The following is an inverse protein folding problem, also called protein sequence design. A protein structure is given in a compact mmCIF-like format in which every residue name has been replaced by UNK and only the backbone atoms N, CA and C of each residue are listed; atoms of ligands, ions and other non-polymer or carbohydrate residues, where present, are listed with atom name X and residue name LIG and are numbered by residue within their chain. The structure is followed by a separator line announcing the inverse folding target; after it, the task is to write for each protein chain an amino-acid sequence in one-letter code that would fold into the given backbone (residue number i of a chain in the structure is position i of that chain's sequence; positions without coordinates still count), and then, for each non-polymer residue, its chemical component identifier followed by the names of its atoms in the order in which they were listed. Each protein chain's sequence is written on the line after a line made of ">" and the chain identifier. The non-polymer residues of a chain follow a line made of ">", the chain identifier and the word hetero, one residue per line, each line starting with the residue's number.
data_IF_559792095727
#
_entry.id   IF_559792095727
#
_cell.length_a   1.000
_cell.length_b   1.000
_cell.length_c   1.000
_cell.angle_alpha   90.00
_cell.angle_beta   90.00
_cell.angle_gamma   90.00
#
_symmetry.space_group_name_H-M   'P 1'
#
loop_
_entity.id
_entity.type
_entity.pdbx_description
1 polymer ?
#
# COMPACT_ATOMS: atom_id res chain seq x y z
N UNK A 1 -39.48 -13.56 -9.76
CA UNK A 1 -39.52 -14.72 -11.23
C UNK A 1 -38.48 -15.24 -10.99
N UNK A 2 -38.61 -17.01 -10.91
CA UNK A 2 -37.77 -17.55 -10.98
C UNK A 2 -36.65 -18.42 -12.37
N UNK A 3 -35.65 -18.49 -12.56
CA UNK A 3 -34.99 -18.98 -13.86
C UNK A 3 -34.04 -19.51 -13.51
N UNK A 4 -34.39 -21.32 -14.30
CA UNK A 4 -33.20 -22.28 -13.50
C UNK A 4 -32.89 -22.92 -14.91
N UNK A 5 -31.41 -22.69 -15.39
CA UNK A 5 -30.58 -23.84 -16.09
C UNK A 5 -28.88 -23.38 -16.28
N UNK A 6 -29.02 -24.86 -15.51
CA UNK A 6 -28.82 -25.78 -16.87
C UNK A 6 -27.76 -26.06 -17.54
N UNK A 7 -26.50 -26.33 -17.97
CA UNK A 7 -25.85 -27.41 -18.77
C UNK A 7 -25.81 -27.14 -20.48
N UNK A 8 -24.71 -27.29 -20.83
CA UNK A 8 -23.86 -28.52 -20.69
C UNK A 8 -21.92 -28.41 -21.14
N UNK A 9 -21.32 -29.31 -20.94
CA UNK A 9 -20.04 -29.15 -21.81
C UNK A 9 -20.19 -30.19 -23.07
N UNK A 10 -19.08 -29.60 -24.17
CA UNK A 10 -19.03 -30.44 -25.41
C UNK A 10 -17.78 -30.22 -26.01
N UNK A 11 -16.97 -31.15 -25.84
CA UNK A 11 -15.28 -31.33 -25.92
C UNK A 11 -15.31 -31.63 -27.35
N UNK A 12 -14.29 -31.41 -28.75
CA UNK A 12 -14.04 -31.81 -29.80
C UNK A 12 -12.83 -32.23 -30.22
N UNK A 13 -12.26 -32.86 -29.72
CA UNK A 13 -10.99 -33.60 -29.79
C UNK A 13 -10.58 -33.63 -31.77
N UNK A 14 -9.58 -32.79 -32.11
CA UNK A 14 -9.56 -32.67 -33.82
C UNK A 14 -7.97 -33.49 -33.89
N UNK A 15 -7.90 -34.22 -34.16
CA UNK A 15 -6.59 -34.98 -34.81
C UNK A 15 -6.06 -34.95 -35.76
N UNK A 16 -5.63 -34.17 -36.30
CA UNK A 16 -4.60 -34.17 -37.78
C UNK A 16 -3.81 -34.38 -38.25
N UNK A 17 -3.43 -35.51 -38.79
CA UNK A 17 -2.18 -36.51 -39.00
C UNK A 17 -1.67 -35.85 -40.21
N UNK A 18 -0.68 -34.84 -40.56
CA UNK A 18 0.06 -34.82 -42.27
C UNK A 18 1.01 -35.42 -42.58
N UNK A 19 0.93 -36.88 -42.77
CA UNK A 19 2.71 -36.90 -43.34
C UNK A 19 3.38 -36.55 -45.02
N UNK A 20 4.39 -35.74 -45.04
CA UNK A 20 4.15 -35.13 -46.51
C UNK A 20 5.87 -35.50 -46.44
N UNK A 21 6.31 -36.50 -47.09
CA UNK A 21 7.88 -35.95 -47.58
C UNK A 21 7.98 -35.48 -48.63
N UNK A 22 8.82 -34.54 -48.72
CA UNK A 22 9.10 -33.68 -50.20
C UNK A 22 10.75 -33.14 -50.19
N UNK A 23 11.41 -33.79 -50.56
CA UNK A 23 13.04 -34.02 -50.70
C UNK A 23 12.52 -32.88 -52.29
N UNK A 24 12.95 -31.26 -52.22
CA UNK A 24 13.99 -31.03 -52.68
C UNK A 24 15.67 -30.29 -51.76
N UNK A 25 16.59 -30.41 -52.60
CA UNK A 25 17.96 -29.86 -52.48
C UNK A 25 17.87 -28.70 -52.68
N UNK A 26 17.35 -27.64 -52.55
CA UNK A 26 18.10 -26.33 -52.55
C UNK A 26 19.11 -26.27 -51.85
N UNK A 27 19.83 -25.37 -52.24
CA UNK A 27 21.33 -25.07 -51.70
C UNK A 27 21.72 -24.17 -50.41
N UNK A 28 22.44 -24.60 -49.40
CA UNK A 28 22.59 -23.89 -48.37
C UNK A 28 22.42 -22.70 -48.19
N UNK A 29 21.30 -21.50 -48.08
CA UNK A 29 20.75 -20.45 -47.66
C UNK A 29 22.14 -19.92 -46.88
N UNK A 30 22.81 -18.92 -47.33
CA UNK A 30 23.81 -18.12 -46.49
C UNK A 30 22.89 -17.36 -45.32
N UNK A 31 23.57 -18.15 -43.91
CA UNK A 31 22.71 -17.29 -42.82
C UNK A 31 23.31 -16.18 -42.85
N UNK A 32 22.22 -15.03 -42.81
CA UNK A 32 22.55 -13.53 -42.86
C UNK A 32 22.92 -13.22 -41.41
N UNK A 33 24.36 -14.01 -40.48
CA UNK A 33 24.90 -13.73 -39.55
C UNK A 33 25.47 -12.69 -39.63
N UNK A 34 24.67 -11.23 -40.00
CA UNK A 34 25.52 -9.86 -39.42
C UNK A 34 24.11 -8.88 -38.94
N UNK A 35 23.48 -9.58 -38.32
CA UNK A 35 22.29 -8.97 -37.19
C UNK A 35 23.03 -8.08 -36.12
N UNK A 36 23.87 -7.31 -36.48
CA UNK A 36 24.80 -6.37 -35.58
C UNK A 36 23.97 -5.60 -34.53
N UNK A 37 24.37 -6.55 -33.14
CA UNK A 37 24.02 -6.44 -31.77
C UNK A 37 23.68 -5.10 -31.68
N UNK A 38 22.47 -4.26 -31.86
CA UNK A 38 22.52 -2.81 -31.25
C UNK A 38 23.32 -2.25 -29.93
N UNK A 39 23.21 -1.05 -30.05
CA UNK A 39 24.06 -0.70 -28.51
C UNK A 39 23.29 -0.87 -27.61
N UNK A 40 23.89 -2.37 -26.88
CA UNK A 40 23.79 -2.57 -25.49
C UNK A 40 23.89 -1.34 -24.24
N UNK A 41 23.22 -1.32 -23.40
CA UNK A 41 23.26 -0.38 -22.38
C UNK A 41 23.68 -1.03 -21.60
N UNK A 42 24.67 -0.57 -20.76
CA UNK A 42 25.57 -0.99 -19.69
C UNK A 42 24.69 -1.52 -18.44
N UNK A 43 24.95 -2.75 -17.82
CA UNK A 43 24.59 -3.33 -16.46
C UNK A 43 23.82 -2.20 -15.73
N UNK A 44 22.77 -1.84 -15.21
CA UNK A 44 22.40 -0.84 -14.14
C UNK A 44 22.75 -1.55 -13.04
N UNK A 45 23.64 -0.79 -12.33
CA UNK A 45 23.97 -1.20 -10.42
C UNK A 45 22.53 -1.57 -9.47
N UNK A 46 22.68 -2.40 -8.14
CA UNK A 46 21.69 -2.52 -7.36
C UNK A 46 21.22 -1.45 -6.74
N UNK A 47 20.58 -0.10 -7.34
CA UNK A 47 20.46 1.24 -5.80
C UNK A 47 19.94 0.31 -3.97
N UNK A 48 20.03 0.90 -3.46
CA UNK A 48 19.56 0.80 -1.79
C UNK A 48 18.03 0.88 -1.91
N UNK A 49 17.45 -0.31 -1.35
CA UNK A 49 16.12 -0.90 -1.88
C UNK A 49 15.09 0.41 -0.40
N UNK A 50 14.30 0.95 -0.73
CA UNK A 50 13.52 1.44 0.27
C UNK A 50 13.77 2.62 1.00
N UNK A 51 13.09 3.51 1.97
CA UNK A 51 13.88 4.90 2.48
C UNK A 51 14.00 4.48 3.56
N UNK A 52 15.09 5.61 4.35
CA UNK A 52 15.49 5.82 5.58
C UNK A 52 14.51 6.00 6.45
N UNK A 53 13.56 6.61 6.11
CA UNK A 53 12.55 7.75 6.76
C UNK A 53 11.44 7.87 6.32
N UNK A 54 10.21 7.23 6.77
CA UNK A 54 9.10 7.19 6.04
C UNK A 54 8.36 8.58 5.54
N UNK A 55 9.02 10.09 6.50
CA UNK A 55 8.46 11.70 5.70
C UNK A 55 8.52 11.38 4.56
N UNK A 56 9.79 10.46 3.66
CA UNK A 56 9.86 10.41 2.25
C UNK A 56 8.85 10.01 1.90
N UNK A 57 8.12 9.63 1.89
CA UNK A 57 6.52 9.20 0.93
C UNK A 57 5.20 10.01 1.34
N UNK A 58 5.73 11.32 2.25
CA UNK A 58 4.67 12.88 2.27
C UNK A 58 4.82 13.68 1.45
N UNK A 59 4.82 13.46 -0.32
CA UNK A 59 4.81 14.15 -1.19
C UNK A 59 3.90 15.59 -0.92
N UNK A 60 2.53 15.90 -0.56
CA UNK A 60 1.58 16.78 -0.88
C UNK A 60 1.84 17.51 0.48
N UNK A 61 2.91 17.24 1.10
CA UNK A 61 3.08 18.62 2.32
C UNK A 61 5.13 18.82 2.74
N UNK A 62 5.80 18.51 1.25
CA UNK A 62 7.68 18.60 1.15
C UNK A 62 7.21 20.02 0.57
N UNK A 63 8.40 20.96 0.48
CA UNK A 63 8.62 21.77 0.15
C UNK A 63 8.61 21.76 -1.19
N UNK A 64 8.82 20.42 -2.30
CA UNK A 64 8.69 20.29 -3.52
C UNK A 64 7.48 20.56 -4.17
N UNK A 65 5.85 20.51 -3.59
CA UNK A 65 4.69 19.95 -3.59
C UNK A 65 3.96 21.40 -4.17
N UNK A 66 4.33 22.73 -4.09
CA UNK A 66 3.57 23.26 -5.06
C UNK A 66 4.34 23.35 -6.64
N UNK A 67 5.61 22.89 -6.78
CA UNK A 67 5.91 22.97 -7.57
C UNK A 67 5.70 21.51 -8.86
N UNK A 68 5.62 20.84 -8.05
CA UNK A 68 5.01 18.96 -8.18
C UNK A 68 3.53 19.15 -8.72
N UNK A 69 2.59 19.62 -7.84
CA UNK A 69 1.33 20.31 -8.60
C UNK A 69 1.54 20.39 -9.78
N UNK A 70 2.10 21.52 -10.58
CA UNK A 70 2.21 22.15 -11.16
C UNK A 70 2.65 21.10 -12.73
N UNK A 71 3.76 19.97 -12.15
CA UNK A 71 4.14 18.69 -12.89
C UNK A 71 2.93 18.09 -13.36
N UNK A 72 2.32 17.72 -12.46
CA UNK A 72 1.36 16.62 -12.62
C UNK A 72 -0.34 17.68 -13.36
N UNK A 73 -0.05 18.90 -12.99
CA UNK A 73 -1.22 19.68 -13.81
C UNK A 73 -0.79 19.74 -15.58
N UNK A 74 0.49 19.81 -15.47
CA UNK A 74 0.96 19.76 -17.20
C UNK A 74 1.16 18.41 -18.02
N UNK A 75 1.13 17.28 -16.99
CA UNK A 75 1.46 15.85 -17.63
C UNK A 75 -0.30 15.63 -17.67
N UNK A 76 -1.23 15.91 -17.33
CA UNK A 76 -2.50 15.63 -17.95
C UNK A 76 -2.85 16.11 -18.90
N UNK A 77 -1.84 17.22 -19.67
CA UNK A 77 -2.16 18.29 -20.90
C UNK A 77 -1.05 17.42 -21.68
N UNK A 78 0.13 16.47 -21.08
CA UNK A 78 0.99 16.07 -22.01
C UNK A 78 2.47 17.10 -22.44
N UNK A 79 1.90 18.19 -21.31
CA UNK A 79 2.95 19.51 -21.62
C UNK A 79 4.58 18.72 -21.11
N UNK A 80 5.20 17.66 -21.86
CA UNK A 80 6.30 17.34 -21.48
C UNK A 80 7.28 18.39 -21.04
N UNK A 81 7.76 19.92 -22.11
CA UNK A 81 8.69 20.95 -21.32
C UNK A 81 8.11 21.07 -19.89
N UNK A 82 6.72 21.63 -19.97
CA UNK A 82 6.78 22.27 -18.06
C UNK A 82 6.20 20.78 -17.17
N UNK A 83 6.12 19.55 -17.67
CA UNK A 83 6.06 18.47 -17.01
C UNK A 83 7.64 18.63 -16.07
N UNK A 84 8.71 18.74 -17.33
CA UNK A 84 9.97 18.80 -16.47
C UNK A 84 10.87 19.76 -16.03
N UNK A 85 10.05 20.95 -16.85
CA UNK A 85 10.74 22.79 -15.91
C UNK A 85 9.74 22.07 -14.17
N UNK A 86 8.60 21.67 -14.05
CA UNK A 86 8.07 21.92 -12.90
C UNK A 86 8.56 20.64 -11.80
N UNK A 87 8.60 19.36 -12.60
CA UNK A 87 9.64 18.50 -11.47
C UNK A 87 11.13 18.36 -11.08
N UNK A 88 12.04 19.48 -12.30
CA UNK A 88 13.11 19.92 -11.99
C UNK A 88 12.78 21.08 -10.52
N UNK A 89 11.95 21.87 -10.45
CA UNK A 89 11.92 22.90 -9.55
C UNK A 89 10.91 22.06 -8.71
N UNK A 90 10.70 21.08 -8.35
CA UNK A 90 9.93 20.45 -7.10
C UNK A 90 11.49 19.59 -6.67
N UNK A 91 12.47 19.09 -7.57
CA UNK A 91 13.37 18.22 -6.60
C UNK A 91 14.59 19.07 -6.31
N UNK A 92 14.54 20.48 -6.93
CA UNK A 92 15.47 21.81 -6.53
C UNK A 92 14.78 22.25 -5.01
N UNK A 93 13.75 21.40 -4.60
CA UNK A 93 12.99 21.86 -3.20
C UNK A 93 12.90 20.64 -2.40
N UNK A 94 13.02 19.86 -2.87
CA UNK A 94 13.21 17.95 -2.05
C UNK A 94 13.80 17.08 -2.95
N UNK A 95 14.98 16.77 -3.08
CA UNK A 95 15.58 16.00 -3.79
C UNK A 95 15.03 14.22 -3.75
N UNK A 96 14.16 14.40 -2.69
CA UNK A 96 13.91 12.94 -2.68
C UNK A 96 12.12 12.63 -2.95
N UNK A 97 11.82 13.41 -3.46
CA UNK A 97 10.22 13.59 -3.76
C UNK A 97 10.15 12.53 -5.03
N UNK A 98 9.72 11.11 -4.56
CA UNK A 98 9.68 10.12 -5.56
C UNK A 98 8.49 10.45 -6.84
N UNK A 99 7.39 11.53 -6.64
CA UNK A 99 6.29 11.54 -7.85
C UNK A 99 6.71 12.27 -8.60
N UNK A 100 7.84 13.32 -8.27
CA UNK A 100 8.81 13.79 -9.44
C UNK A 100 9.78 13.58 -10.17
N UNK A 101 10.35 12.36 -9.62
CA UNK A 101 11.14 11.52 -10.24
C UNK A 101 10.50 10.70 -11.24
N UNK A 102 9.28 10.55 -11.32
CA UNK A 102 8.56 9.49 -12.22
C UNK A 102 7.95 10.35 -13.18
N UNK A 103 7.68 11.58 -12.50
CA UNK A 103 7.29 12.87 -13.62
C UNK A 103 8.27 13.40 -14.49
N UNK A 104 9.58 13.97 -14.00
CA UNK A 104 10.37 13.82 -14.84
C UNK A 104 11.22 12.67 -15.91
N UNK A 105 11.47 11.68 -15.18
CA UNK A 105 11.68 10.51 -16.11
C UNK A 105 10.63 10.76 -17.46
N UNK A 106 9.51 10.61 -17.07
CA UNK A 106 8.81 10.43 -18.42
C UNK A 106 8.72 11.75 -19.43
N UNK A 107 8.86 13.10 -18.71
CA UNK A 107 9.70 14.05 -19.30
C UNK A 107 10.55 13.81 -20.29
N UNK A 108 11.60 13.27 -19.65
CA UNK A 108 12.90 12.82 -20.46
C UNK A 108 12.93 12.15 -21.40
N UNK A 109 12.33 11.05 -21.26
CA UNK A 109 11.68 10.09 -22.02
C UNK A 109 11.08 10.64 -23.40
N UNK A 110 10.23 11.41 -22.79
CA UNK A 110 9.52 11.94 -24.32
C UNK A 110 9.98 13.04 -25.03
N UNK A 111 11.18 13.98 -24.05
CA UNK A 111 11.79 14.89 -24.80
C UNK A 111 13.17 14.60 -24.96
N UNK A 112 13.72 13.24 -25.69
CA UNK A 112 14.47 12.56 -26.01
C UNK A 112 15.76 12.24 -25.40
N UNK A 113 15.70 12.60 -24.40
CA UNK A 113 16.87 12.12 -23.24
C UNK A 113 16.35 10.75 -22.63
N UNK A 114 16.42 9.88 -22.96
CA UNK A 114 16.32 8.58 -22.71
C UNK A 114 17.27 7.98 -21.31
N UNK A 115 19.02 8.80 -21.39
CA UNK A 115 19.86 8.38 -20.34
C UNK A 115 19.18 9.40 -19.11
N UNK A 116 18.96 10.42 -19.30
CA UNK A 116 18.95 10.89 -17.50
C UNK A 116 17.40 10.39 -17.14
N UNK A 117 16.39 10.03 -18.03
CA UNK A 117 15.18 9.21 -17.33
C UNK A 117 15.31 8.05 -16.79
N UNK A 118 16.19 7.20 -16.90
CA UNK A 118 17.53 6.34 -16.09
C UNK A 118 17.25 6.30 -14.64
N UNK A 119 18.08 7.41 -14.50
CA UNK A 119 18.48 7.79 -12.96
C UNK A 119 17.31 7.88 -12.34
N UNK A 120 16.16 8.79 -12.64
CA UNK A 120 14.89 9.29 -12.08
C UNK A 120 13.92 7.87 -11.60
N UNK A 121 14.14 7.01 -12.72
CA UNK A 121 12.82 5.74 -12.92
C UNK A 121 13.37 4.87 -11.78
N UNK A 122 14.74 4.84 -11.79
CA UNK A 122 15.51 3.82 -11.04
C UNK A 122 15.65 4.54 -9.47
N UNK A 123 15.20 5.73 -9.18
CA UNK A 123 15.07 6.08 -7.95
C UNK A 123 13.83 6.03 -7.23
N UNK A 124 12.65 6.62 -8.05
CA UNK A 124 11.43 5.87 -8.07
C UNK A 124 11.05 4.62 -7.54
N UNK A 125 11.49 3.90 -8.47
CA UNK A 125 11.42 2.01 -8.06
C UNK A 125 12.13 1.65 -7.51
N UNK A 126 13.25 2.10 -6.83
CA UNK A 126 14.23 1.53 -5.77
C UNK A 126 13.79 2.08 -4.27
N UNK A 127 12.92 3.36 -4.17
CA UNK A 127 12.40 3.82 -2.35
C UNK A 127 10.90 3.47 -2.72
N UNK A 128 9.87 3.13 -4.11
CA UNK A 128 8.37 2.91 -3.64
C UNK A 128 8.34 1.71 -4.51
N UNK A 129 8.59 0.39 -4.77
CA UNK A 129 8.89 -0.44 -5.88
C UNK A 129 7.33 -0.52 -6.15
N UNK A 130 6.08 -0.83 -5.01
CA UNK A 130 4.87 -0.87 -5.13
C UNK A 130 4.22 0.22 -5.80
N UNK A 131 4.36 1.29 -5.61
CA UNK A 131 3.94 2.21 -6.44
C UNK A 131 4.76 2.78 -7.70
N UNK A 132 5.56 2.16 -7.83
CA UNK A 132 6.47 2.70 -9.12
C UNK A 132 6.47 2.00 -10.54
N UNK A 133 6.73 0.90 -9.83
CA UNK A 133 7.60 -0.16 -10.99
C UNK A 133 6.03 -0.48 -12.04
N UNK A 134 4.95 -1.07 -11.51
CA UNK A 134 3.98 -0.99 -12.37
C UNK A 134 3.60 0.56 -13.16
N UNK A 135 4.39 1.36 -13.30
CA UNK A 135 4.40 2.77 -14.31
C UNK A 135 5.31 2.55 -15.27
N UNK A 136 6.05 1.29 -15.22
CA UNK A 136 6.69 1.06 -16.86
C UNK A 136 5.78 0.70 -17.42
N UNK A 137 4.20 0.33 -17.77
CA UNK A 137 3.38 -0.37 -18.49
C UNK A 137 2.61 1.20 -18.77
N UNK A 138 3.03 2.63 -18.31
CA UNK A 138 2.08 3.86 -18.92
C UNK A 138 2.62 4.41 -19.92
N UNK A 139 1.60 4.38 -20.86
CA UNK A 139 1.83 5.05 -22.59
C UNK A 139 2.80 6.18 -22.34
N UNK A 140 2.85 6.98 -21.70
CA UNK A 140 4.20 8.18 -21.27
C UNK A 140 5.65 7.57 -21.15
N UNK A 141 5.65 6.11 -20.89
CA UNK A 141 7.19 5.57 -20.58
C UNK A 141 7.31 4.44 -22.09
N UNK A 142 5.94 3.77 -23.07
CA UNK A 142 5.97 3.36 -23.77
C UNK A 142 7.21 2.67 -25.15
N UNK A 143 7.49 4.19 -25.34
CA UNK A 143 8.58 4.48 -26.42
C UNK A 143 9.95 4.29 -25.82
N UNK A 144 10.01 4.21 -24.91
CA UNK A 144 11.37 4.37 -23.97
C UNK A 144 11.32 2.76 -23.27
N UNK A 145 10.36 2.26 -22.76
CA UNK A 145 10.54 0.82 -22.79
C UNK A 145 11.13 0.26 -23.79
N UNK A 146 11.06 0.06 -24.97
CA UNK A 146 10.86 -0.81 -26.25
C UNK A 146 12.77 -0.32 -26.43
N UNK A 147 13.06 1.21 -26.15
CA UNK A 147 14.89 1.18 -25.81
C UNK A 147 15.90 0.03 -25.51
N UNK A 148 17.00 -0.11 -25.44
CA UNK A 148 17.87 -0.67 -24.58
C UNK A 148 17.84 -0.20 -23.02
N UNK A 149 17.73 1.32 -23.01
CA UNK A 149 17.97 2.06 -21.38
C UNK A 149 16.97 1.60 -20.96
N UNK A 150 15.30 1.35 -21.59
CA UNK A 150 14.08 0.91 -20.75
C UNK A 150 14.06 -0.16 -20.49
N UNK A 151 14.85 -1.45 -21.23
CA UNK A 151 14.70 -2.63 -21.28
C UNK A 151 15.71 -2.97 -20.18
N UNK A 152 17.06 -2.50 -20.09
CA UNK A 152 17.55 -2.28 -18.61
C UNK A 152 17.13 -2.11 -17.60
N UNK A 153 16.12 -0.85 -17.37
CA UNK A 153 15.44 -0.46 -16.37
C UNK A 153 14.32 -1.85 -16.11
N UNK A 154 13.48 -2.20 -17.04
CA UNK A 154 13.20 -2.91 -16.55
C UNK A 154 13.60 -4.20 -15.64
N UNK A 155 14.85 -4.67 -16.49
CA UNK A 155 15.44 -5.69 -16.44
C UNK A 155 15.84 -5.68 -14.22
N UNK A 156 16.42 -4.42 -14.34
CA UNK A 156 16.77 -4.00 -12.71
C UNK A 156 15.49 -3.97 -12.13
N UNK A 157 14.53 -3.26 -12.34
CA UNK A 157 13.27 -3.45 -11.59
C UNK A 157 12.41 -4.79 -11.74
N UNK A 158 12.61 -5.58 -12.12
CA UNK A 158 12.13 -7.09 -11.93
C UNK A 158 13.44 -7.58 -10.32
N UNK A 159 13.96 -7.20 -10.54
CA UNK A 159 15.55 -7.32 -9.90
C UNK A 159 15.04 -6.76 -8.25
N UNK A 160 14.85 -4.94 -8.65
CA UNK A 160 14.31 -4.52 -7.28
C UNK A 160 13.22 -5.24 -6.34
N UNK A 161 12.05 -5.73 -7.53
CA UNK A 161 10.36 -6.38 -7.07
C UNK A 161 10.83 -7.75 -6.29
N UNK A 162 11.93 -8.70 -6.67
CA UNK A 162 12.16 -9.51 -5.94
C UNK A 162 12.87 -9.55 -4.59
N UNK A 163 14.03 -8.48 -4.32
CA UNK A 163 14.48 -8.66 -3.34
C UNK A 163 14.04 -7.93 -2.54
N UNK A 164 13.13 -6.57 -2.92
CA UNK A 164 11.89 -5.91 -2.08
C UNK A 164 10.91 -6.68 -1.19
N UNK A 165 10.49 -8.00 -2.53
CA UNK A 165 9.58 -9.16 -1.42
C UNK A 165 10.19 -9.91 -0.32
N UNK A 166 11.36 -10.06 -1.10
CA UNK A 166 12.22 -11.06 0.38
C UNK A 166 12.37 -10.03 1.50
N UNK A 167 12.97 -8.64 1.49
CA UNK A 167 13.05 -7.58 2.19
C UNK A 167 11.51 -7.31 2.84
N UNK A 168 10.53 -7.10 2.63
CA UNK A 168 9.02 -7.19 3.14
C UNK A 168 8.77 -8.56 3.91
N UNK A 169 8.82 -9.80 3.22
CA UNK A 169 8.78 -10.65 3.72
C UNK A 169 9.13 -10.84 5.25
N UNK A 170 10.30 -11.00 5.40
CA UNK A 170 11.62 -10.73 6.52
C UNK A 170 11.09 -9.35 7.66
N UNK A 171 10.46 -8.29 6.87
CA UNK A 171 10.49 -7.62 7.61
C UNK A 171 9.06 -7.36 9.05
N UNK A 172 9.69 -6.15 10.06
CA UNK A 172 8.77 -5.75 10.97
C UNK A 172 7.05 -5.00 9.66
N UNK A 173 6.17 -5.43 10.10
CA UNK A 173 5.30 -4.93 10.00
C UNK A 173 4.72 -3.91 10.45
N UNK A 174 4.13 -3.09 10.28
CA UNK A 174 3.93 -1.77 11.37
C UNK A 174 3.15 -0.43 10.16
N UNK A 175 1.62 0.11 11.30
CA UNK A 175 1.23 1.40 10.69
C UNK A 175 2.45 2.39 11.19
N UNK A 176 2.65 3.18 10.25
CA UNK A 176 3.33 4.39 10.58
C UNK A 176 2.64 5.58 9.83
N UNK A 177 2.87 6.91 10.98
CA UNK A 177 2.48 7.97 10.71
C UNK A 177 2.77 8.96 10.30
N UNK A 178 2.58 9.42 9.03
CA UNK A 178 3.85 10.95 8.87
C UNK A 178 3.69 11.77 9.18
N UNK A 179 2.70 12.20 10.18
CA UNK A 179 2.62 12.89 11.17
C UNK A 179 1.27 12.77 12.09
N UNK A 180 1.48 13.30 13.09
CA UNK A 180 0.22 13.41 14.53
C UNK A 180 -1.02 13.15 13.63
N UNK A 181 -1.70 12.76 13.97
CA UNK A 181 -3.48 12.41 14.02
C UNK A 181 -4.02 14.28 14.23
N UNK A 182 -4.87 14.55 13.13
CA UNK A 182 -5.66 15.85 13.77
C UNK A 182 -6.82 15.91 13.15
N UNK A 183 -7.66 16.21 14.48
CA UNK A 183 -9.18 16.72 14.31
C UNK A 183 -9.38 17.25 13.30
N UNK A 184 -10.71 17.15 12.69
CA UNK A 184 -11.50 18.13 11.56
C UNK A 184 -11.87 19.04 12.96
N UNK A 185 -11.65 20.75 12.31
CA UNK A 185 -11.78 21.67 12.94
C UNK A 185 -13.29 21.88 13.18
N UNK A 186 -14.14 21.80 12.12
CA UNK A 186 -15.25 22.06 12.49
C UNK A 186 -16.66 20.74 12.52
N UNK A 187 -17.74 21.17 12.85
CA UNK A 187 -18.56 19.87 13.10
C UNK A 187 -19.71 18.97 12.00
N UNK A 188 -19.95 18.00 12.17
CA UNK A 188 -19.97 16.94 11.18
C UNK A 188 -19.46 16.19 10.37
N UNK A 189 -20.00 16.09 9.19
CA UNK A 189 -18.76 14.66 8.48
C UNK A 189 -17.76 14.91 7.62
N UNK A 190 -16.80 15.43 8.34
CA UNK A 190 -15.96 16.09 7.59
C UNK A 190 -14.69 15.35 7.18
N UNK A 191 -13.83 15.35 6.12
CA UNK A 191 -12.56 14.41 5.51
C UNK A 191 -11.31 14.44 7.03
N UNK A 192 -11.06 13.57 7.54
CA UNK A 192 -9.91 13.64 8.00
C UNK A 192 -9.54 11.45 8.12
N UNK A 193 -8.34 11.85 8.27
CA UNK A 193 -7.55 10.34 7.87
C UNK A 193 -6.60 9.87 8.86
N UNK A 194 -6.22 8.43 9.41
CA UNK A 194 -5.17 8.30 10.67
C UNK A 194 -4.06 8.92 10.23
N UNK A 195 -3.50 9.50 9.13
CA UNK A 195 -2.27 9.78 8.45
C UNK A 195 -1.33 8.74 8.66
N UNK A 196 -1.77 7.46 8.66
CA UNK A 196 -1.21 5.90 8.54
C UNK A 196 -1.18 5.02 7.19
N UNK A 197 0.46 4.77 6.84
CA UNK A 197 0.13 3.47 6.01
C UNK A 197 1.05 2.60 6.76
N UNK A 198 0.82 1.26 5.92
CA UNK A 198 1.24 0.30 6.76
C UNK A 198 2.34 -0.02 5.57
N UNK A 199 3.78 -0.44 6.24
CA UNK A 199 5.41 -1.09 6.27
C UNK A 199 5.54 -1.79 6.59
N UNK A 200 6.69 -2.29 6.05
CA UNK A 200 7.37 -3.19 6.41
C UNK A 200 8.98 -2.20 6.50
N UNK A 201 9.48 -2.93 7.58
CA UNK A 201 10.83 -2.24 7.89
C UNK A 201 12.02 -3.24 8.20
N UNK A 202 13.08 -3.12 7.05
CA UNK A 202 13.57 -3.85 7.02
C UNK A 202 14.94 -3.58 8.49
N UNK A 203 15.15 -4.65 8.92
CA UNK A 203 15.51 -3.75 10.74
C UNK A 203 17.19 -4.16 10.31
N UNK A 204 17.54 -4.89 8.75
CA UNK A 204 19.08 -5.16 8.80
C UNK A 204 19.60 -3.62 8.10
N UNK A 205 18.79 -3.11 6.99
CA UNK A 205 19.75 -2.16 6.74
C UNK A 205 18.48 -0.53 6.82
N UNK A 206 18.02 -0.59 7.51
CA UNK A 206 17.20 0.09 8.71
C UNK A 206 15.81 0.97 7.97
N UNK A 207 15.69 0.21 6.85
CA UNK A 207 14.58 0.96 5.64
C UNK A 207 13.13 0.47 5.61
N UNK A 208 12.24 1.77 5.17
CA UNK A 208 11.02 0.81 4.96
C UNK A 208 10.47 0.78 3.66
N UNK A 209 9.72 -0.22 3.17
CA UNK A 209 9.20 -0.42 2.62
C UNK A 209 7.58 0.12 2.65
N UNK A 210 7.08 0.79 1.60
CA UNK A 210 5.51 1.13 1.59
C UNK A 210 4.77 -0.15 1.21
N UNK A 211 3.44 -0.30 1.79
CA UNK A 211 2.79 -1.78 1.53
C UNK A 211 1.53 -1.69 0.73
N UNK A 212 0.77 0.00 1.54
CA UNK A 212 -0.37 0.21 1.09
C UNK A 212 -0.15 1.64 0.71
N UNK A 213 -1.15 2.01 -0.46
CA UNK A 213 -1.13 3.26 -0.90
C UNK A 213 -2.58 3.90 -1.08
N UNK A 214 -2.57 4.47 0.07
CA UNK A 214 -4.42 4.59 0.76
C UNK A 214 -4.42 5.97 1.03
N UNK A 215 -3.35 7.44 0.74
CA UNK A 215 -3.59 8.45 0.88
C UNK A 215 -3.22 8.72 2.17
N UNK A 216 -2.81 8.18 2.89
CA UNK A 216 -2.48 7.91 4.77
C UNK A 216 -3.69 7.54 5.35
N UNK A 217 -4.34 6.55 5.02
CA UNK A 217 -5.82 6.35 5.76
C UNK A 217 -5.63 5.22 6.34
N UNK A 218 -4.94 3.89 6.41
CA UNK A 218 -4.84 3.22 7.21
C UNK A 218 -4.67 3.22 9.07
N UNK A 219 -5.76 2.82 9.68
CA UNK A 219 -5.45 2.95 10.71
C UNK A 219 -4.72 1.48 12.05
N UNK A 220 -5.04 0.41 11.47
CA UNK A 220 -4.73 -0.79 11.98
C UNK A 220 -4.78 -1.61 10.54
N UNK A 221 -4.23 -2.79 11.03
CA UNK A 221 -4.23 -4.41 9.98
C UNK A 221 -4.26 -5.45 10.50
N UNK A 222 -4.76 -6.49 10.42
CA UNK A 222 -4.70 -8.23 11.03
C UNK A 222 -4.65 -8.81 9.91
N UNK A 223 -3.75 -10.01 10.46
CA UNK A 223 -3.71 -11.15 9.06
C UNK A 223 -4.01 -12.50 10.23
N UNK A 224 -4.52 -13.13 9.27
CA UNK A 224 -5.09 -14.49 9.43
C UNK A 224 -4.25 -15.82 10.02
N UNK A 225 -4.31 -16.80 10.33
CA UNK A 225 -3.36 -17.27 10.98
C UNK A 225 -2.78 -18.08 9.81
N UNK A 226 -3.74 -18.70 8.78
CA UNK A 226 -2.84 -19.20 7.57
C UNK A 226 -3.62 -18.17 6.41
N UNK A 227 -2.11 -18.59 4.99
CA UNK A 227 -1.86 -17.86 3.88
C UNK A 227 -1.67 -16.71 3.52
N UNK A 228 -1.54 -16.11 2.50
CA UNK A 228 -0.59 -14.69 2.25
C UNK A 228 -1.86 -13.56 2.09
N UNK A 229 -2.47 -13.81 2.78
CA UNK A 229 -3.96 -12.59 2.60
C UNK A 229 -3.48 -11.31 4.45
N UNK A 230 -3.64 -9.93 4.15
CA UNK A 230 -3.85 -9.16 5.30
C UNK A 230 -4.71 -8.28 5.13
N UNK A 231 -5.68 -7.84 5.81
CA UNK A 231 -6.54 -7.23 6.07
C UNK A 231 -6.68 -5.63 6.66
N UNK A 232 -6.53 -4.56 6.09
CA UNK A 232 -6.34 -3.18 6.74
C UNK A 232 -7.79 -2.90 7.32
N UNK A 233 -7.73 -1.62 8.63
CA UNK A 233 -8.77 -0.91 8.38
C UNK A 233 -8.41 0.71 9.01
N UNK A 234 -9.19 1.51 7.81
CA UNK A 234 -8.41 2.75 7.24
C UNK A 234 -10.12 3.46 7.78
N UNK A 235 -10.13 4.85 7.84
CA UNK A 235 -10.73 5.63 7.75
C UNK A 235 -10.75 6.78 7.15
N UNK A 236 -11.35 7.77 6.34
CA UNK A 236 -11.52 8.46 5.08
C UNK A 236 -12.20 9.63 5.98
N UNK A 237 -13.23 9.94 6.73
CA UNK A 237 -14.11 10.90 7.41
C UNK A 237 -14.36 10.33 9.00
N UNK A 238 -14.64 11.20 9.50
CA UNK A 238 -14.81 11.63 10.77
C UNK A 238 -16.40 12.60 11.06
N UNK A 239 -17.03 11.83 11.61
CA UNK A 239 -18.41 12.74 12.27
C UNK A 239 -18.10 13.51 13.64
N UNK A 240 -18.44 14.68 13.60
CA UNK A 240 -17.90 15.41 14.74
C UNK A 240 -19.66 15.95 15.29
N UNK A 241 -20.77 15.29 16.13
CA UNK A 241 -22.01 15.38 15.99
C UNK A 241 -22.45 16.85 16.28
N UNK A 242 -23.46 17.72 15.48
CA UNK A 242 -23.61 18.92 16.68
C UNK A 242 -24.62 18.76 17.89
N UNK A 243 -23.91 19.29 18.92
CA UNK A 243 -24.29 19.01 20.38
C UNK A 243 -25.91 19.69 20.70
N UNK A 244 -26.79 18.94 20.73
CA UNK A 244 -28.49 19.10 21.22
C UNK A 244 -28.31 19.89 22.42
N UNK A 245 -29.20 20.59 22.92
CA UNK A 245 -29.21 21.45 24.23
C UNK A 245 -28.91 19.63 25.42
N UNK A 246 -28.10 20.32 26.16
CA UNK A 246 -27.56 19.37 27.16
C UNK A 246 -26.89 17.70 27.02
N UNK A 247 -26.44 18.28 25.38
CA UNK A 247 -25.76 16.31 24.87
C UNK A 247 -24.72 16.92 24.65
N UNK A 248 -23.67 15.87 24.56
CA UNK A 248 -22.01 16.43 23.60
C UNK A 248 -21.27 15.04 23.14
N UNK A 249 -22.57 14.45 22.06
CA UNK A 249 -22.36 13.98 21.45
C UNK A 249 -20.79 13.08 20.58
N UNK A 250 -20.33 11.56 20.86
CA UNK A 250 -19.32 11.36 20.86
C UNK A 250 -19.01 11.19 19.15
N UNK A 251 -17.72 12.13 18.75
CA UNK A 251 -16.73 11.97 17.64
C UNK A 251 -17.24 10.22 16.95
N UNK A 252 -17.42 9.94 15.87
CA UNK A 252 -17.42 8.77 14.61
C UNK A 252 -16.68 8.61 13.74
N UNK A 253 -16.31 7.43 13.60
CA UNK A 253 -15.76 6.83 12.54
C UNK A 253 -17.00 6.67 11.03
N UNK A 254 -16.86 8.21 10.23
CA UNK A 254 -17.98 8.12 9.90
C UNK A 254 -18.01 7.85 8.23
N UNK A 255 -16.70 7.22 8.18
CA UNK A 255 -16.23 6.65 6.52
C UNK A 255 -15.19 5.28 6.73
N UNK A 256 -15.21 4.41 7.50
CA UNK A 256 -14.43 3.72 8.29
C UNK A 256 -14.64 2.56 6.59
N UNK A 257 -13.83 1.92 6.56
CA UNK A 257 -13.45 0.73 5.29
C UNK A 257 -12.73 -0.76 6.03
N UNK A 258 -12.79 -1.48 5.51
CA UNK A 258 -11.63 -2.42 5.42
C UNK A 258 -11.27 -3.02 3.60
N UNK A 259 -10.01 -2.97 3.64
CA UNK A 259 -9.12 -3.66 2.32
C UNK A 259 -8.56 -4.11 2.69
N UNK A 260 -8.77 -5.30 2.05
CA UNK A 260 -7.71 -6.77 2.14
C UNK A 260 -6.97 -6.64 0.69
N UNK A 261 -5.46 -7.08 1.38
CA UNK A 261 -4.36 -7.42 0.28
C UNK A 261 -4.11 -8.89 0.36
N UNK A 262 -3.63 -9.19 -0.73
CA UNK A 262 -2.69 -10.42 -1.02
C UNK A 262 -0.87 -10.41 -0.43
N UNK A 263 -0.44 -11.11 0.26
CA UNK A 263 0.89 -10.22 0.10
C UNK A 263 1.99 -10.76 0.36
N UNK A 264 1.77 -12.02 -0.86
CA UNK A 264 2.94 -12.26 -2.05
C UNK A 264 3.03 -11.12 -3.06
N UNK A 265 2.04 -10.50 -3.60
CA UNK A 265 2.13 -9.38 -4.56
C UNK A 265 1.39 -8.13 -4.30
N UNK A 266 1.16 -7.50 -3.03
CA UNK A 266 0.97 -6.93 -2.80
C UNK A 266 -0.64 -6.03 -3.08
N UNK A 267 -1.54 -6.63 -4.40
CA UNK A 267 -2.25 -6.42 -4.77
C UNK A 267 -3.67 -6.59 -3.96
N UNK A 268 -4.67 -5.80 -4.34
CA UNK A 268 -5.95 -5.26 -3.66
C UNK A 268 -6.65 -7.08 -4.28
N UNK A 269 -7.19 -7.51 -3.41
CA UNK A 269 -7.84 -8.69 -3.46
C UNK A 269 -9.70 -8.69 -3.78
N UNK A 270 -9.77 -7.89 -3.06
CA UNK A 270 -11.43 -7.09 -2.94
C UNK A 270 -11.24 -5.30 -3.23
N UNK A 271 -12.81 -5.17 -3.58
CA UNK A 271 -12.85 -3.46 -3.31
C UNK A 271 -13.04 -3.25 -2.00
N UNK A 272 -12.68 -1.78 -1.92
CA UNK A 272 -12.84 -1.01 -0.52
C UNK A 272 -13.96 -1.55 -0.06
N UNK A 273 -14.03 -2.06 1.34
CA UNK A 273 -15.71 -2.69 1.88
C UNK A 273 -16.00 -1.86 3.06
N UNK A 274 -16.93 -0.50 2.57
CA UNK A 274 -16.85 0.94 3.72
C UNK A 274 -18.30 0.02 4.65
N UNK A 275 -18.00 0.54 5.70
CA UNK A 275 -18.67 0.17 7.13
C UNK A 275 -19.82 1.57 7.65
N UNK A 276 -20.70 1.14 8.37
CA UNK A 276 -21.51 2.39 8.96
C UNK A 276 -20.71 3.16 9.80
N UNK A 277 -21.25 4.23 10.08
CA UNK A 277 -20.50 5.43 10.77
C UNK A 277 -20.44 4.60 12.41
N UNK A 278 -19.99 4.55 13.25
CA UNK A 278 -19.82 3.81 14.27
C UNK A 278 -18.14 4.60 15.11
N UNK A 279 -18.88 4.48 16.45
CA UNK A 279 -18.09 4.97 17.56
C UNK A 279 -17.11 4.14 17.47
N UNK A 280 -16.82 2.79 17.45
CA UNK A 280 -15.47 1.83 17.54
C UNK A 280 -15.86 1.10 16.47
N UNK A 281 -14.77 0.74 15.70
CA UNK A 281 -14.75 -0.78 14.65
C UNK A 281 -13.50 -1.56 15.21
N UNK A 282 -14.32 -2.98 14.92
CA UNK A 282 -13.10 -3.66 15.21
C UNK A 282 -13.11 -4.27 14.21
N UNK A 283 -11.85 -5.31 13.52
CA UNK A 283 -11.56 -6.31 12.59
C UNK A 283 -10.73 -7.05 13.43
N UNK A 284 -10.69 -9.20 12.68
CA UNK A 284 -10.15 -9.47 13.11
C UNK A 284 -10.55 -11.12 12.26
N UNK A 285 -9.63 -11.88 12.52
CA UNK A 285 -9.75 -12.83 11.20
C UNK A 285 -10.42 -14.25 12.58
N UNK A 286 -11.23 -14.97 12.32
CA UNK A 286 -12.23 -15.71 13.26
C UNK A 286 -11.71 -17.23 12.79
N UNK A 287 -12.40 -18.52 13.80
CA UNK A 287 -12.29 -19.70 13.01
C UNK A 287 -12.13 -19.56 11.23
N UNK A 288 -11.67 -20.75 11.18
CA UNK A 288 -11.12 -20.63 9.65
C UNK A 288 -11.10 -19.78 8.72
N UNK A 289 -9.94 -18.46 9.58
CA UNK A 289 -9.89 -17.46 9.05
C UNK A 289 -11.24 -16.44 8.31
N UNK A 290 -12.15 -16.85 8.84
CA UNK A 290 -13.33 -16.00 8.73
C UNK A 290 -13.15 -14.63 9.18
N UNK A 291 -13.39 -13.81 7.73
CA UNK A 291 -13.19 -11.96 8.27
C UNK A 291 -14.12 -11.37 9.41
N UNK A 292 -13.99 -11.55 10.49
CA UNK A 292 -15.24 -10.58 11.09
C UNK A 292 -14.84 -9.36 11.38
N UNK A 293 -15.71 -8.27 11.32
CA UNK A 293 -16.18 -6.89 11.91
C UNK A 293 -16.92 -6.68 12.76
N UNK A 294 -17.10 -5.65 12.91
CA UNK A 294 -17.39 -5.05 14.04
C UNK A 294 -17.78 -3.73 14.20
N UNK A 295 -18.69 -3.23 14.30
CA UNK A 295 -19.18 -1.82 14.98
C UNK A 295 -20.04 -1.77 16.21
N UNK A 296 -19.48 -1.00 16.99
CA UNK A 296 -19.73 -0.29 18.31
C UNK A 296 -20.95 1.09 17.59
N UNK A 297 -21.88 1.42 18.55
CA UNK A 297 -22.45 2.60 18.30
C UNK A 297 -21.93 3.32 19.76
N UNK A 298 -22.46 4.77 19.79
CA UNK A 298 -21.94 5.85 20.82
C UNK A 298 -23.14 4.78 21.76
N UNK A 299 -23.11 5.20 23.53
CA UNK A 299 -24.18 5.68 23.81
C UNK A 299 -24.44 6.34 25.41
N UNK A 300 -23.15 7.71 24.82
CA UNK A 300 -23.05 8.67 25.34
C UNK A 300 -21.53 9.07 24.80
N UNK A 301 -20.83 10.30 25.39
CA UNK A 301 -20.21 10.67 25.03
C UNK A 301 -18.76 10.32 24.59
N UNK A 302 -18.38 9.50 25.36
CA UNK A 302 -16.71 8.38 25.33
C UNK A 302 -17.38 6.92 25.48
N UNK A 303 -18.77 6.47 25.64
CA UNK A 303 -19.41 4.65 25.89
C UNK A 303 -19.53 4.38 24.43
N UNK A 304 -18.99 3.17 24.36
CA UNK A 304 -19.61 2.11 23.15
C UNK A 304 -20.99 1.46 23.67
N UNK A 305 -21.40 1.25 22.47
CA UNK A 305 -23.01 -0.18 22.91
C UNK A 305 -22.36 -0.88 22.78
N UNK A 306 -23.19 -2.23 22.00
CA UNK A 306 -22.94 -3.12 22.04
C UNK A 306 -22.48 -3.47 20.96
N UNK A 307 -21.53 -4.45 20.20
CA UNK A 307 -21.34 -4.17 19.27
C UNK A 307 -21.67 -5.16 18.15
N UNK A 308 -22.22 -4.65 16.93
CA UNK A 308 -22.83 -5.44 15.85
C UNK A 308 -21.12 -6.29 15.15
N UNK A 309 -21.57 -7.82 15.01
CA UNK A 309 -21.03 -8.40 14.71
C UNK A 309 -21.16 -8.94 13.07
N UNK A 310 -19.99 -8.85 12.15
CA UNK A 310 -21.05 -9.46 10.63
C UNK A 310 -19.59 -10.10 9.99
N UNK A 311 -20.20 -11.25 9.37
CA UNK A 311 -18.59 -11.74 8.60
C UNK A 311 -18.61 -11.41 7.14
N UNK A 312 -17.51 -11.04 6.92
CA UNK A 312 -17.42 -10.36 5.53
C UNK A 312 -16.87 -11.50 4.75
N UNK A 313 -17.69 -11.57 3.06
CA UNK A 313 -17.40 -12.38 2.43
C UNK A 313 -16.40 -11.36 1.01
N UNK A 314 -15.15 -12.07 1.28
CA UNK A 314 -13.88 -11.57 0.21
C UNK A 314 -14.13 -11.36 -0.58
N UNK A 315 -14.82 -12.48 -1.88
CA UNK A 315 -15.33 -12.14 -3.09
C UNK A 315 -15.90 -10.74 -3.35
N UNK A 316 -17.25 -11.05 -2.63
CA UNK A 316 -18.11 -9.50 -3.20
C UNK A 316 -18.10 -8.74 -2.23
N UNK A 317 -17.12 -8.64 -1.15
CA UNK A 317 -17.08 -7.25 0.16
C UNK A 317 -18.59 -7.17 0.47
N UNK A 318 -19.91 -8.54 0.34
CA UNK A 318 -21.00 -8.08 1.31
C UNK A 318 -20.22 -8.59 2.98
N UNK A 319 -21.33 -8.00 3.60
CA UNK A 319 -21.14 -8.09 4.75
C UNK A 319 -22.38 -8.62 5.16
N UNK A 320 -22.49 -9.87 6.01
CA UNK A 320 -23.68 -10.80 6.85
C UNK A 320 -23.57 -10.84 8.23
N UNK A 321 -24.73 -10.31 9.70
CA UNK A 321 -24.58 -10.31 10.64
C UNK A 321 -24.61 -11.69 11.20
N UNK A 322 -23.52 -12.27 12.00
CA UNK A 322 -23.62 -13.28 12.52
C UNK A 322 -23.26 -13.50 14.56
N UNK A 323 -23.76 -14.27 14.94
CA UNK A 323 -23.93 -14.52 16.69
C UNK A 323 -22.25 -15.14 16.74
N UNK A 324 -21.31 -15.38 16.01
CA UNK A 324 -19.51 -15.51 15.88
C UNK A 324 -19.37 -14.16 17.06
N UNK A 325 -18.37 -14.56 18.66
CA UNK A 325 -17.91 -14.07 18.97
C UNK A 325 -16.68 -13.09 18.05
N UNK A 326 -16.35 -12.14 18.62
CA UNK A 326 -14.98 -11.70 17.77
C UNK A 326 -13.50 -12.30 18.27
N UNK A 327 -12.43 -12.67 17.80
CA UNK A 327 -11.23 -13.57 17.83
C UNK A 327 -10.59 -12.36 19.17
N UNK A 328 -10.05 -13.42 19.74
CA UNK A 328 -9.27 -12.95 21.01
C UNK A 328 -7.65 -12.01 20.39
N UNK A 329 -7.74 -11.81 19.26
CA UNK A 329 -6.48 -11.26 18.01
C UNK A 329 -7.57 -10.26 16.59
N UNK A 330 -7.12 -9.19 17.35
CA UNK A 330 -7.67 -8.55 16.67
C UNK A 330 -7.27 -6.97 16.63
N UNK A 331 -7.80 -6.08 15.53
CA UNK A 331 -7.64 -4.52 15.84
C UNK A 331 -8.83 -4.29 16.50
N UNK A 332 -8.74 -3.06 17.43
CA UNK A 332 -10.28 -1.72 17.67
C UNK A 332 -9.40 -0.46 17.00
N UNK A 333 -10.18 -0.18 16.71
CA UNK A 333 -10.37 1.64 16.05
C UNK A 333 -11.47 2.52 16.59
N UNK A 334 -11.12 3.19 17.92
CA UNK A 334 -12.05 4.24 18.37
C UNK A 334 -11.16 5.39 17.61
N UNK A 335 -11.92 7.16 18.23
CA UNK A 335 -11.35 7.94 17.49
C UNK A 335 -10.75 8.87 19.42
N UNK A 336 -10.83 8.44 20.00
CA UNK A 336 -9.74 8.86 21.17
C UNK A 336 -8.49 8.24 21.34
N UNK A 337 -8.65 6.83 21.07
CA UNK A 337 -7.89 6.02 20.91
C UNK A 337 -7.57 4.84 19.88
N UNK A 338 -6.31 5.51 19.50
CA UNK A 338 -5.90 4.28 18.24
C UNK A 338 -5.35 3.03 19.43
N UNK A 339 -5.98 2.30 20.10
CA UNK A 339 -5.01 1.46 20.91
C UNK A 339 -5.49 -0.15 20.50
N UNK A 340 -4.58 -0.52 20.31
CA UNK A 340 -4.53 -1.97 20.15
C UNK A 340 -4.81 -2.98 21.04
N UNK A 341 -6.14 -3.41 21.56
CA UNK A 341 -6.82 -3.67 22.84
C UNK A 341 -5.98 -5.18 22.81
N UNK A 342 -4.66 -5.42 22.84
CA UNK A 342 -4.18 -6.59 23.30
C UNK A 342 -2.43 -6.19 22.81
N UNK A 343 -1.83 -5.90 23.37
CA UNK A 343 -0.06 -6.43 24.34
C UNK A 343 0.37 -7.02 24.97
N UNK A 344 0.40 -8.87 25.20
CA UNK A 344 0.43 -9.40 26.32
C UNK A 344 -0.14 -8.96 27.78
N UNK A 345 0.41 -9.72 28.97
CA UNK A 345 0.85 -9.32 30.16
C UNK A 345 2.44 -9.89 30.20
N UNK A 346 3.18 -8.86 30.01
CA UNK A 346 4.86 -9.23 29.92
C UNK A 346 5.47 -8.42 28.90
N UNK A 347 5.50 -7.41 29.15
CA UNK A 347 6.91 -6.66 28.04
C UNK A 347 7.27 -5.41 28.85
N UNK A 348 8.42 -4.80 28.96
CA UNK A 348 10.18 -4.20 28.21
C UNK A 348 11.74 -5.13 28.20
N UNK A 349 11.95 -5.02 27.26
CA UNK A 349 13.08 -5.91 26.43
C UNK A 349 14.68 -6.12 26.74
N UNK A 350 14.78 -7.38 26.38
CA UNK A 350 16.32 -7.93 26.08
C UNK A 350 16.74 -8.24 24.58
N UNK A 351 17.19 -7.71 24.45
CA UNK A 351 17.94 -7.94 23.07
C UNK A 351 19.65 -8.68 22.87
N UNK A 352 19.51 -9.87 21.84
CA UNK A 352 19.89 -10.54 21.69
C UNK A 352 20.24 -10.73 19.91
N UNK A 353 21.59 -11.14 19.63
CA UNK A 353 22.29 -11.72 18.54
C UNK A 353 22.19 -11.06 17.41
N UNK A 354 22.58 -11.66 16.57
CA UNK A 354 23.07 -10.94 15.29
C UNK A 354 22.23 -11.48 13.85
N UNK A 355 21.49 -10.21 12.88
CA UNK A 355 20.91 -9.26 13.63
C UNK A 355 20.04 -9.27 14.70
N UNK A 356 20.19 -8.21 16.00
CA UNK A 356 19.62 -8.38 17.09
C UNK A 356 18.24 -8.66 17.18
N UNK A 357 17.37 -9.55 17.94
CA UNK A 357 16.26 -9.89 18.50
C UNK A 357 16.05 -9.53 19.61
N UNK A 358 14.18 -9.24 20.00
CA UNK A 358 13.88 -9.34 21.74
C UNK A 358 12.92 -10.53 20.94
N UNK A 359 12.34 -11.49 21.63
CA UNK A 359 11.19 -12.28 21.41
C UNK A 359 9.94 -11.75 22.63
N UNK A 360 10.55 -10.83 23.50
CA UNK A 360 9.57 -10.18 24.61
C UNK A 360 10.19 -9.24 25.20
N UNK A 361 9.37 -8.41 26.38
CA UNK A 361 9.62 -7.51 27.17
C UNK A 361 9.29 -8.13 28.54
N UNK A 362 9.15 -7.45 29.42
CA UNK A 362 8.68 -7.46 30.86
C UNK A 362 8.45 -5.91 31.47
N UNK A 363 7.04 -5.81 32.43
CA UNK A 363 7.50 -4.23 32.95
C UNK A 363 7.77 -4.30 34.60
N UNK A 364 7.75 -3.24 35.13
CA UNK A 364 8.23 -2.82 35.79
C UNK A 364 7.80 -4.42 36.93
N UNK A 365 6.80 -5.08 37.17
CA UNK A 365 6.26 -5.92 37.86
C UNK A 365 6.91 -7.23 36.92
N UNK A 366 6.98 -7.08 36.04
CA UNK A 366 6.54 -8.12 34.69
C UNK A 366 5.81 -7.82 33.73
N UNK A 367 4.61 -7.04 34.11
CA UNK A 367 3.17 -6.94 33.43
C UNK A 367 3.34 -5.74 31.81
N UNK A 368 2.56 -5.39 31.27
CA UNK A 368 3.22 -4.78 30.19
C UNK A 368 3.34 -3.20 29.92
N UNK A 369 4.48 -3.06 28.75
CA UNK A 369 4.60 -1.33 28.41
C UNK A 369 4.25 -2.02 27.14
N UNK A 370 3.01 -2.12 26.99
CA UNK A 370 1.70 -1.60 25.34
C UNK A 370 2.72 -0.52 24.87
N UNK A 371 3.36 -1.10 23.09
CA UNK A 371 3.12 -0.48 22.21
C UNK A 371 2.86 1.43 22.55
N UNK A 372 3.38 2.02 22.19
CA UNK A 372 3.07 3.56 22.68
C UNK A 372 2.02 3.60 21.56
N UNK A 373 0.92 4.76 22.28
CA UNK A 373 -0.16 5.51 21.71
C UNK A 373 0.54 6.53 20.75
N UNK A 374 -0.57 6.44 19.63
CA UNK A 374 -0.34 7.42 18.10
C UNK A 374 -1.41 8.91 18.97
N UNK A 375 -1.18 9.48 20.29
CA UNK A 375 -1.71 10.53 20.48
C UNK A 375 -1.76 11.35 21.70
N UNK A 376 -0.50 11.00 22.69
CA UNK A 376 -0.45 11.63 23.76
C UNK A 376 -0.31 13.32 23.35
N UNK A 377 -0.03 13.69 22.38
CA UNK A 377 0.37 15.32 22.11
C UNK A 377 -0.86 16.06 22.05
N UNK A 378 -1.92 15.95 22.14
CA UNK A 378 -2.93 16.37 21.78
C UNK A 378 -4.18 16.47 22.79
N UNK A 379 -3.90 16.50 24.02
CA UNK A 379 -5.23 16.46 24.90
C UNK A 379 -4.59 17.33 25.98
N UNK A 380 -3.13 17.84 25.83
CA UNK A 380 -2.77 18.89 26.98
C UNK A 380 -3.34 20.54 27.06
N UNK A 381 -3.94 20.18 25.15
CA UNK A 381 -4.81 22.36 25.04
C UNK A 381 -5.44 21.96 24.92
N UNK A 382 -6.75 22.39 25.34
CA UNK A 382 -8.37 22.45 25.16
C UNK A 382 -8.84 23.42 26.48
#
# INVERSE_FOLDING_TARGET
>A
MTRTLRLAALSCVLVGLGLGCGRKADAPAKTKDDASTGPTAAPLAMPALGVDQIKRFNFIYETGAPSHDKAVAAHRKLDWPSVKTHAEAALAKDPTHLGSHRLLAAALAQTGDPAAAVDHLVTAIAADPLQYAPTLADDDLRSFMSSPHGQSVAALAAKIQEDAGKRIARGLWLVARRSAFRWPKDLGVQSSTSRGELYAFDRETKRFFRLTHTDHQVAGFVRPASGPELATLGFDKIDRPKPAEGDDPAPLLARAWVQIYNTTDWKRTTPRIHLPSAREVTLGYGAGDQLLVSTAQSTGRWTTGTPEVESVDRSTGKRVKVATALPPTRIVVSLDEGVLVRIPDGVTATWTGEPAVTSTLSAPNGAPIRVAESGAASQATI
#
